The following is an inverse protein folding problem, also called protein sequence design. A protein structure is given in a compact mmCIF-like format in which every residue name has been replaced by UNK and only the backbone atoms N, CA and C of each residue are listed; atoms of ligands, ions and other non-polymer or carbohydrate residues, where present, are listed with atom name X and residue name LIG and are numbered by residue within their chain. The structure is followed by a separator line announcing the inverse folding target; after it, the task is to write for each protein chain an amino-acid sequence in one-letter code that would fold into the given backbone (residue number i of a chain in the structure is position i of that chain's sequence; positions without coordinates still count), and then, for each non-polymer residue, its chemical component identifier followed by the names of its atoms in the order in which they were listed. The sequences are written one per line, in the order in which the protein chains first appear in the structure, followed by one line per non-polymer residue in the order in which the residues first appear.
data_IF_460317620294
#
_entry.id   IF_460317620294
#
_cell.length_a   1.000
_cell.length_b   1.000
_cell.length_c   1.000
_cell.angle_alpha   90.00
_cell.angle_beta   90.00
_cell.angle_gamma   90.00
#
_symmetry.space_group_name_H-M   'P 1'
#
loop_
_entity.id
_entity.type
_entity.pdbx_description
1 polymer ?
#
# COMPACT_ATOMS: atom_id res chain seq x y z
N UNK A 1 8.20 14.91 17.84
CA UNK A 1 8.58 14.61 16.18
C UNK A 1 10.33 14.69 16.25
N UNK A 2 11.11 13.74 15.95
CA UNK A 2 12.53 13.35 15.06
C UNK A 2 12.81 15.20 15.25
N UNK A 3 13.95 15.87 15.69
CA UNK A 3 14.47 16.69 15.05
C UNK A 3 14.86 17.16 13.29
N UNK A 4 15.13 16.20 13.39
CA UNK A 4 15.87 15.23 12.12
C UNK A 4 14.80 15.71 11.30
N UNK A 5 13.90 14.84 11.77
CA UNK A 5 12.38 14.98 10.30
C UNK A 5 11.92 16.57 10.12
N UNK A 6 11.92 17.15 10.85
CA UNK A 6 11.16 18.59 11.22
C UNK A 6 12.29 19.38 9.87
N UNK A 7 13.55 19.41 10.29
CA UNK A 7 14.51 19.98 9.42
C UNK A 7 14.39 19.60 8.34
N UNK A 8 14.49 18.12 7.71
CA UNK A 8 13.94 17.39 6.53
C UNK A 8 12.98 18.09 5.65
N UNK A 9 11.97 18.15 6.37
CA UNK A 9 10.34 18.65 6.27
C UNK A 9 11.12 20.46 5.41
N UNK A 10 11.25 21.25 6.23
CA UNK A 10 11.54 22.22 6.07
C UNK A 10 12.45 22.21 4.42
N UNK A 11 13.93 21.65 4.41
CA UNK A 11 14.56 21.15 4.03
C UNK A 11 13.43 21.14 2.19
N UNK A 12 12.93 20.45 2.22
CA UNK A 12 11.91 19.60 0.98
C UNK A 12 10.86 20.79 0.70
N UNK A 13 10.22 21.59 1.49
CA UNK A 13 9.07 22.19 1.23
C UNK A 13 10.03 23.42 0.25
N UNK A 14 11.15 23.82 0.74
CA UNK A 14 11.93 24.37 0.06
C UNK A 14 12.24 24.36 -1.23
N UNK A 15 12.92 22.87 -1.55
CA UNK A 15 13.50 22.14 -3.11
C UNK A 15 11.97 22.54 -3.87
N UNK A 16 10.74 22.22 -3.20
CA UNK A 16 9.27 22.11 -3.70
C UNK A 16 9.56 23.68 -4.60
N UNK A 17 9.12 24.30 -3.10
CA UNK A 17 9.13 26.04 -3.76
C UNK A 17 10.02 26.70 -4.96
N UNK A 18 11.19 26.25 -4.83
CA UNK A 18 12.22 26.44 -6.05
C UNK A 18 11.74 25.47 -7.12
N UNK A 19 11.43 24.47 -7.34
CA UNK A 19 11.48 23.60 -8.15
C UNK A 19 9.82 24.33 -9.07
N UNK A 20 8.84 24.61 -8.21
CA UNK A 20 7.70 25.18 -8.67
C UNK A 20 7.99 26.84 -9.52
N UNK A 21 8.70 27.64 -8.94
CA UNK A 21 9.12 29.01 -9.52
C UNK A 21 10.17 28.56 -10.86
N UNK A 22 11.02 27.41 -10.80
CA UNK A 22 11.43 27.16 -11.73
C UNK A 22 10.75 26.99 -13.31
N UNK A 23 9.11 26.19 -13.25
CA UNK A 23 8.51 25.91 -14.12
C UNK A 23 9.34 24.62 -14.49
N UNK A 24 10.31 23.60 -13.61
CA UNK A 24 10.29 22.15 -13.66
C UNK A 24 9.22 21.13 -13.39
N UNK A 25 8.26 20.91 -13.64
CA UNK A 25 6.97 20.21 -13.61
C UNK A 25 7.67 18.65 -13.78
N UNK A 26 8.41 18.39 -14.40
CA UNK A 26 8.88 16.52 -14.03
C UNK A 26 9.81 16.95 -12.95
N UNK A 27 10.93 17.21 -12.63
CA UNK A 27 11.60 17.28 -10.81
C UNK A 27 10.35 17.50 -9.50
N UNK A 28 9.59 18.80 -10.03
CA UNK A 28 8.63 18.90 -9.40
C UNK A 28 7.56 17.87 -8.73
N UNK A 29 7.91 16.71 -9.71
CA UNK A 29 6.80 15.72 -9.36
C UNK A 29 7.38 15.04 -8.92
N UNK A 30 8.48 14.54 -9.39
CA UNK A 30 9.83 13.55 -8.66
C UNK A 30 10.32 13.80 -6.63
N UNK A 31 10.54 14.69 -7.32
CA UNK A 31 10.86 15.24 -5.48
C UNK A 31 9.93 15.39 -4.77
N UNK A 32 8.69 15.83 -5.11
CA UNK A 32 7.69 16.11 -4.31
C UNK A 32 7.04 14.92 -3.87
N UNK A 33 6.94 13.91 -4.73
CA UNK A 33 6.17 12.37 -4.63
C UNK A 33 7.35 11.54 -3.46
N UNK A 34 8.75 11.97 -3.92
CA UNK A 34 9.51 11.09 -2.91
C UNK A 34 9.69 11.55 -2.11
N UNK A 35 9.51 12.87 -1.55
CA UNK A 35 9.90 13.58 -0.21
C UNK A 35 8.45 13.05 0.30
N UNK A 36 7.40 13.24 0.05
CA UNK A 36 6.15 13.20 0.90
C UNK A 36 5.74 11.66 0.43
N UNK A 37 6.66 10.86 -0.03
CA UNK A 37 6.39 9.23 0.36
C UNK A 37 6.96 8.92 1.95
N UNK A 38 7.84 9.34 1.97
CA UNK A 38 9.19 9.19 3.33
C UNK A 38 8.51 10.21 4.46
N UNK A 39 8.19 11.31 4.28
CA UNK A 39 7.22 11.77 5.34
C UNK A 39 5.83 10.83 6.13
N UNK A 40 5.35 10.37 4.90
CA UNK A 40 4.29 9.85 5.34
C UNK A 40 4.41 8.63 6.09
N UNK A 41 5.24 7.79 5.33
CA UNK A 41 6.07 6.31 6.34
C UNK A 41 6.40 7.00 7.66
N UNK A 42 7.01 8.08 7.51
CA UNK A 42 7.82 8.16 9.06
C UNK A 42 6.82 8.87 9.71
N UNK A 43 5.65 9.75 9.50
CA UNK A 43 4.79 9.50 10.61
C UNK A 43 3.77 8.30 10.63
N UNK A 44 3.88 7.39 9.85
CA UNK A 44 2.84 6.17 10.03
C UNK A 44 3.46 5.53 11.32
N UNK A 45 4.45 5.54 11.40
CA UNK A 45 5.24 4.44 12.32
C UNK A 45 4.87 4.09 13.56
N UNK A 46 3.84 4.72 14.22
CA UNK A 46 3.09 4.23 15.59
C UNK A 46 1.21 4.16 14.86
N UNK A 47 0.69 5.50 14.77
CA UNK A 47 -0.91 5.01 14.54
C UNK A 47 -1.74 4.19 13.58
N UNK A 48 -0.46 4.75 11.79
CA UNK A 48 -1.53 4.54 10.84
C UNK A 48 -0.97 2.74 10.77
N UNK A 49 0.28 2.70 11.19
CA UNK A 49 0.69 0.87 11.16
C UNK A 49 -0.60 0.11 11.76
N UNK A 50 -0.49 0.70 12.91
CA UNK A 50 -1.81 -0.29 13.64
C UNK A 50 -2.98 -0.05 12.88
N UNK A 51 -3.72 0.78 12.42
CA UNK A 51 -4.63 0.85 11.63
C UNK A 51 -4.78 -0.20 10.61
N UNK A 52 -4.13 -0.07 9.78
CA UNK A 52 -3.67 -0.77 8.54
C UNK A 52 -3.71 -2.13 9.08
N UNK A 53 -2.61 -2.44 9.89
CA UNK A 53 -2.83 -3.84 10.29
C UNK A 53 -3.91 -4.63 10.59
N UNK A 54 -4.28 -4.04 12.05
CA UNK A 54 -6.19 -4.03 12.81
C UNK A 54 -7.31 -4.00 11.70
N UNK A 55 -7.23 -3.30 10.68
CA UNK A 55 -8.11 -3.01 9.41
C UNK A 55 -8.21 -4.93 8.30
N UNK A 56 -6.84 -4.79 7.68
CA UNK A 56 -6.37 -5.98 7.46
C UNK A 56 -6.65 -7.32 8.62
N UNK A 57 -6.44 -7.50 9.41
CA UNK A 57 -6.84 -8.35 10.18
C UNK A 57 -7.57 -8.87 10.51
N UNK A 58 -8.87 -7.88 10.57
CA UNK A 58 -10.21 -7.76 10.89
C UNK A 58 -10.79 -8.55 9.42
N UNK A 59 -10.79 -8.30 8.75
CA UNK A 59 -10.73 -8.96 7.22
C UNK A 59 -10.52 -10.19 6.96
N UNK A 60 -9.48 -10.80 7.02
CA UNK A 60 -8.72 -12.00 7.08
C UNK A 60 -9.37 -12.95 8.59
N UNK A 61 -9.84 -12.28 9.28
CA UNK A 61 -10.77 -12.99 10.26
C UNK A 61 -11.81 -13.15 10.14
N UNK A 62 -13.21 -12.14 9.29
CA UNK A 62 -14.25 -12.59 8.85
C UNK A 62 -13.86 -13.97 7.66
N UNK A 63 -12.89 -14.39 7.41
CA UNK A 63 -12.87 -14.86 6.52
C UNK A 63 -12.52 -16.41 7.09
N UNK A 64 -11.11 -15.92 8.25
CA UNK A 64 -11.13 -17.32 9.15
C UNK A 64 -11.85 -17.71 10.09
N UNK A 65 -12.99 -17.25 10.11
CA UNK A 65 -14.15 -17.36 11.11
C UNK A 65 -15.01 -18.03 9.58
N UNK A 66 -15.63 -18.05 8.25
CA UNK A 66 -16.18 -18.76 7.92
C UNK A 66 -15.49 -20.20 6.90
N UNK A 67 -14.35 -20.37 7.10
CA UNK A 67 -13.74 -21.42 6.37
C UNK A 67 -12.89 -22.31 7.22
N UNK A 68 -12.95 -21.70 8.75
CA UNK A 68 -12.10 -22.41 9.58
C UNK A 68 -10.63 -22.37 9.17
N UNK A 69 -9.87 -21.98 8.55
CA UNK A 69 -8.63 -22.68 7.35
C UNK A 69 -7.28 -21.46 8.85
N UNK A 70 -7.70 -20.91 9.20
CA UNK A 70 -6.83 -20.44 10.42
C UNK A 70 -7.60 -19.98 11.52
N UNK A 71 -6.46 -19.30 12.89
CA UNK A 71 -6.82 -18.33 13.55
C UNK A 71 -6.40 -17.47 13.76
N UNK A 72 -6.84 -16.40 14.16
CA UNK A 72 -6.47 -14.81 14.01
C UNK A 72 -6.55 -14.58 15.74
N UNK A 73 -5.17 -13.82 15.93
CA UNK A 73 -4.57 -13.19 17.12
C UNK A 73 -4.86 -11.68 16.70
N UNK A 74 -6.30 -10.95 16.57
CA UNK A 74 -6.02 -9.37 16.44
C UNK A 74 -5.17 -8.48 16.98
N UNK A 75 -5.32 -8.89 18.27
CA UNK A 75 -4.08 -7.76 19.36
C UNK A 75 -2.95 -7.80 19.11
N UNK A 76 -2.56 -9.10 18.73
CA UNK A 76 -1.37 -9.73 18.19
C UNK A 76 -0.55 -9.37 16.82
N UNK A 77 -1.17 -9.31 16.22
CA UNK A 77 -0.93 -9.08 14.77
C UNK A 77 -0.73 -9.95 14.23
N UNK A 78 -1.38 -11.15 14.94
CA UNK A 78 -0.83 -12.55 14.26
C UNK A 78 -1.81 -13.61 13.32
N UNK A 79 -1.47 -14.01 12.73
CA UNK A 79 -2.01 -14.95 11.71
C UNK A 79 -1.98 -16.45 11.72
N UNK A 80 -2.53 -17.23 12.53
CA UNK A 80 -2.19 -18.53 12.83
C UNK A 80 -2.99 -19.75 12.12
N UNK A 81 -2.19 -20.23 10.39
CA UNK A 81 -2.68 -21.23 9.72
C UNK A 81 -2.66 -22.43 10.06
N UNK A 82 -3.89 -23.58 10.07
CA UNK A 82 -4.06 -24.43 10.65
C UNK A 82 -3.47 -25.66 9.26
N UNK A 83 -2.99 -26.43 9.82
CA UNK A 83 -2.75 -27.42 8.83
C UNK A 83 -2.23 -28.81 9.12
N UNK A 84 -2.37 -30.30 8.51
CA UNK A 84 -2.41 -31.21 9.02
C UNK A 84 -0.66 -31.49 9.23
N UNK A 85 0.17 -30.49 8.80
CA UNK A 85 1.36 -31.65 8.64
C UNK A 85 2.06 -30.49 9.47
N UNK A 86 2.63 -28.78 9.60
CA UNK A 86 3.17 -28.33 10.38
C UNK A 86 2.19 -26.87 10.58
N UNK A 87 1.60 -26.66 11.38
CA UNK A 87 1.24 -25.06 11.65
C UNK A 87 2.21 -24.09 11.25
N UNK A 88 1.43 -23.11 10.77
CA UNK A 88 2.74 -21.63 10.34
C UNK A 88 2.06 -20.66 10.93
N UNK A 89 2.97 -19.82 12.43
CA UNK A 89 2.64 -18.40 12.51
C UNK A 89 3.01 -17.67 11.89
N UNK A 90 2.41 -16.43 10.81
CA UNK A 90 2.88 -15.36 10.82
C UNK A 90 2.54 -13.92 11.46
N UNK A 91 3.18 -12.87 11.20
CA UNK A 91 2.98 -11.66 12.03
C UNK A 91 2.89 -10.69 10.67
N UNK A 92 2.03 -9.84 10.69
CA UNK A 92 1.46 -8.61 9.74
C UNK A 92 2.81 -7.44 10.35
N UNK A 93 3.40 -7.55 9.40
CA UNK A 93 4.39 -6.48 9.30
C UNK A 93 3.94 -5.19 8.61
N UNK A 94 5.10 -4.05 7.98
CA UNK A 94 4.68 -3.12 7.40
C UNK A 94 4.32 -3.51 6.07
N UNK A 95 5.32 -4.15 5.47
CA UNK A 95 4.89 -5.12 3.69
C UNK A 95 3.36 -5.43 3.99
N UNK A 96 3.03 -6.31 4.61
CA UNK A 96 2.42 -7.57 4.84
C UNK A 96 0.16 -6.68 5.13
N UNK A 97 0.82 -5.57 5.27
CA UNK A 97 -0.11 -4.22 6.13
C UNK A 97 -1.13 -3.58 4.77
N UNK A 98 0.02 -3.39 3.75
CA UNK A 98 0.02 -2.56 2.29
C UNK A 98 0.26 -1.04 2.49
N UNK A 99 0.72 -0.71 3.61
CA UNK A 99 1.12 0.64 4.27
C UNK A 99 2.21 1.44 3.34
N UNK A 100 3.43 0.77 3.11
CA UNK A 100 3.80 1.61 1.80
C UNK A 100 3.38 1.20 0.81
N UNK A 101 2.70 0.56 0.02
CA UNK A 101 2.23 0.79 -1.19
C UNK A 101 0.99 1.75 -1.27
N UNK A 102 0.29 2.00 -0.20
CA UNK A 102 -0.58 2.97 0.01
C UNK A 102 -0.19 4.41 0.43
N UNK A 103 0.84 4.61 1.01
CA UNK A 103 1.61 5.78 0.98
C UNK A 103 2.67 6.22 -0.43
N UNK A 104 3.23 5.39 -1.30
CA UNK A 104 3.46 5.41 -2.42
C UNK A 104 2.55 5.91 -3.37
N UNK A 105 1.25 5.19 -3.23
CA UNK A 105 -0.03 5.77 -3.89
C UNK A 105 -0.41 7.05 -3.84
N UNK A 106 -0.75 7.40 -2.43
CA UNK A 106 -0.80 8.84 -2.15
C UNK A 106 0.07 9.66 -2.72
N UNK A 107 1.63 9.62 -2.18
CA UNK A 107 2.13 10.10 -2.68
C UNK A 107 2.11 10.84 -3.99
N UNK A 108 2.12 9.55 -5.00
CA UNK A 108 1.87 9.91 -6.29
C UNK A 108 1.00 10.83 -6.66
N UNK A 109 -0.34 10.74 -6.58
CA UNK A 109 -1.41 11.39 -6.56
C UNK A 109 -1.67 12.59 -6.34
N UNK A 110 -1.02 12.85 -5.13
CA UNK A 110 -0.77 14.07 -4.42
C UNK A 110 0.33 15.14 -5.55
N UNK A 111 1.14 14.88 -6.00
CA UNK A 111 1.94 15.13 -6.98
C UNK A 111 1.62 15.50 -8.36
N UNK A 112 0.85 14.53 -8.95
CA UNK A 112 0.60 14.31 -10.22
C UNK A 112 -0.01 15.32 -10.96
N UNK A 113 0.90 15.72 -11.79
CA UNK A 113 0.30 17.29 -12.54
C UNK A 113 -0.65 17.38 -13.51
N UNK A 114 -1.43 16.38 -13.55
CA UNK A 114 -2.59 15.87 -14.42
C UNK A 114 -3.71 16.26 -13.81
N UNK A 115 -3.97 15.72 -12.63
CA UNK A 115 -5.33 16.21 -11.87
C UNK A 115 -5.02 17.20 -11.40
N UNK A 116 -6.26 17.46 -10.98
CA UNK A 116 -7.51 18.91 -10.38
C UNK A 116 -6.99 18.27 -9.35
N UNK A 117 -7.22 19.42 -8.38
CA UNK A 117 -7.19 19.67 -6.73
C UNK A 117 -8.36 18.47 -6.28
N UNK A 118 -9.60 18.22 -6.79
CA UNK A 118 -11.05 18.01 -6.41
C UNK A 118 -11.42 16.61 -6.43
N UNK A 119 -10.45 16.54 -8.12
CA UNK A 119 -10.07 14.90 -8.96
C UNK A 119 -9.03 13.77 -7.69
N UNK A 120 -7.79 14.52 -7.20
CA UNK A 120 -6.91 14.01 -6.29
C UNK A 120 -6.99 13.64 -4.93
N UNK A 121 -8.70 14.39 -4.42
CA UNK A 121 -9.35 13.91 -3.19
C UNK A 121 -10.00 13.36 -3.35
N UNK A 122 -10.85 12.63 -4.40
CA UNK A 122 -11.91 11.94 -5.16
C UNK A 122 -11.01 10.62 -5.35
N UNK A 123 -9.92 10.75 -6.13
CA UNK A 123 -9.51 9.15 -6.57
C UNK A 123 -8.23 8.61 -5.35
N UNK A 124 -7.53 9.61 -5.06
CA UNK A 124 -6.94 8.63 -3.64
C UNK A 124 -7.86 8.06 -2.43
N UNK A 125 -8.83 7.80 -2.03
CA UNK A 125 -9.28 7.34 -1.34
C UNK A 125 -9.87 5.97 -1.61
N UNK A 126 -10.39 5.78 -2.98
CA UNK A 126 -10.82 5.14 -4.50
C UNK A 126 -9.38 3.60 -4.16
N UNK A 127 -8.12 4.65 -4.91
CA UNK A 127 -6.85 3.65 -4.71
C UNK A 127 -6.27 3.37 -3.45
N UNK A 128 -6.73 3.96 -2.26
CA UNK A 128 -6.49 3.42 -0.90
C UNK A 128 -7.28 2.23 -0.89
N UNK A 129 -8.53 2.06 -1.03
CA UNK A 129 -9.36 1.01 -0.91
C UNK A 129 -8.81 0.04 -1.66
N UNK A 130 -8.79 0.26 -2.67
CA UNK A 130 -8.13 -0.55 -4.07
C UNK A 130 -6.82 -1.91 -3.23
N UNK A 131 -6.26 -0.72 -3.08
CA UNK A 131 -4.92 -1.54 -2.47
C UNK A 131 -4.96 -2.52 -1.43
N UNK A 132 -6.22 -1.52 -0.44
CA UNK A 132 -6.39 -2.41 0.84
C UNK A 132 -7.14 -4.18 0.56
N UNK A 133 -7.85 -3.58 -0.60
CA UNK A 133 -8.43 -5.34 -1.05
C UNK A 133 -7.39 -5.95 -1.74
N UNK A 134 -6.97 -5.40 -2.36
CA UNK A 134 -5.90 -6.38 -2.94
C UNK A 134 -5.12 -7.03 -1.81
N UNK A 135 -4.57 -6.64 -0.84
CA UNK A 135 -3.46 -6.93 0.09
C UNK A 135 -4.51 -7.97 0.67
N UNK A 136 -5.49 -8.06 1.12
CA UNK A 136 -6.48 -8.67 1.83
C UNK A 136 -6.38 -10.13 0.97
N UNK A 137 -6.59 -10.25 -0.13
CA UNK A 137 -6.83 -11.20 -1.25
C UNK A 137 -5.25 -11.81 -1.49
N UNK A 138 -4.28 -11.22 -1.03
CA UNK A 138 -3.21 -11.42 -1.06
C UNK A 138 -2.66 -12.22 0.04
N UNK A 139 -3.26 -12.19 1.49
CA UNK A 139 -3.26 -12.85 2.79
C UNK A 139 -3.90 -14.06 2.27
N UNK A 140 -5.16 -14.05 1.84
CA UNK A 140 -6.35 -15.04 1.75
C UNK A 140 -5.30 -15.89 0.96
N UNK A 141 -4.90 -15.85 -0.32
CA UNK A 141 -4.43 -16.45 -1.13
C UNK A 141 -3.15 -17.39 -0.28
N UNK A 142 -2.58 -16.76 0.41
CA UNK A 142 -1.34 -17.38 1.08
C UNK A 142 -2.02 -18.59 1.96
N UNK A 143 -2.83 -18.10 2.97
CA UNK A 143 -3.42 -18.97 3.73
C UNK A 143 -4.13 -20.06 3.13
N UNK A 144 -4.65 -19.70 1.82
CA UNK A 144 -5.27 -21.16 1.19
C UNK A 144 -3.90 -21.82 0.73
N UNK A 145 -3.03 -21.90 0.59
CA UNK A 145 -1.87 -22.14 -0.36
C UNK A 145 -1.13 -22.96 0.79
N UNK A 146 -1.07 -22.20 2.44
CA UNK A 146 0.04 -23.09 3.09
C UNK A 146 -1.53 -23.93 3.44
N UNK A 147 -2.71 -23.70 3.95
CA UNK A 147 -3.39 -24.87 4.17
C UNK A 147 -3.24 -25.73 3.59
N UNK A 148 -3.34 -26.03 1.95
CA UNK A 148 -3.44 -27.21 1.71
C UNK A 148 -1.93 -27.64 1.09
N UNK A 149 -1.05 -26.71 1.04
CA UNK A 149 0.10 -27.65 0.21
C UNK A 149 1.11 -27.64 1.53
N UNK A 150 1.13 -27.16 2.92
CA UNK A 150 1.86 -27.58 3.80
C UNK A 150 2.58 -26.19 4.29
N UNK A 151 2.98 -26.12 5.83
CA UNK A 151 3.29 -24.97 6.41
C UNK A 151 4.89 -24.96 5.51
N UNK A 152 5.82 -25.90 4.74
CA UNK A 152 6.77 -25.70 4.09
C UNK A 152 6.95 -24.62 3.24
N UNK A 153 5.45 -24.63 2.07
CA UNK A 153 5.45 -23.88 1.24
C UNK A 153 4.75 -22.45 1.75
N UNK A 154 5.22 -21.97 3.12
CA UNK A 154 4.88 -20.60 3.32
C UNK A 154 6.07 -19.59 2.86
N UNK A 155 7.02 -20.04 2.48
CA UNK A 155 7.82 -18.63 1.89
C UNK A 155 7.48 -18.65 0.64
N UNK A 156 7.31 -19.69 -0.31
CA UNK A 156 6.51 -19.53 -1.36
C UNK A 156 5.66 -18.71 -1.90
N UNK A 157 4.24 -19.13 -0.85
CA UNK A 157 3.15 -18.74 -1.13
C UNK A 157 3.41 -17.49 -0.82
N UNK A 158 3.92 -16.73 0.44
CA UNK A 158 4.02 -15.78 0.98
C UNK A 158 4.95 -14.45 0.05
N UNK A 159 6.34 -14.93 -0.16
CA UNK A 159 7.21 -13.94 -0.72
C UNK A 159 7.11 -14.03 -2.24
N UNK A 160 6.36 -14.76 -3.26
CA UNK A 160 6.28 -14.74 -4.01
C UNK A 160 5.00 -14.50 -5.05
N UNK A 161 4.27 -16.18 -4.75
CA UNK A 161 3.03 -16.07 -5.24
C UNK A 161 2.22 -14.57 -4.50
N UNK A 162 1.96 -14.44 -3.37
CA UNK A 162 1.15 -13.79 -2.76
C UNK A 162 1.66 -12.25 -3.58
N UNK A 163 3.01 -11.57 -3.50
CA UNK A 163 3.64 -10.97 -4.17
C UNK A 163 3.14 -10.48 -5.41
N UNK A 164 3.36 -11.60 -5.88
CA UNK A 164 2.83 -11.31 -7.84
C UNK A 164 1.35 -10.87 -7.95
N UNK A 165 0.48 -11.97 -7.08
CA UNK A 165 -0.93 -11.42 -7.22
C UNK A 165 -1.55 -9.80 -6.89
N UNK A 166 -0.54 -9.64 -5.66
CA UNK A 166 -0.86 -8.00 -5.13
C UNK A 166 0.06 -7.24 -6.19
N UNK A 167 0.93 -7.59 -6.72
CA UNK A 167 1.51 -6.44 -7.70
C UNK A 167 0.77 -6.10 -8.97
N UNK A 168 0.08 -7.51 -9.77
CA UNK A 168 -0.68 -7.31 -10.86
C UNK A 168 -1.94 -6.74 -10.07
N UNK A 169 -2.10 -6.58 -9.53
CA UNK A 169 -3.64 -5.73 -9.11
C UNK A 169 -3.46 -4.26 -9.14
N UNK A 170 -1.96 -3.82 -8.29
CA UNK A 170 -1.77 -2.27 -8.19
C UNK A 170 -1.50 -2.28 -9.69
N UNK A 171 -0.72 -3.06 -10.12
CA UNK A 171 -0.32 -2.50 -11.89
C UNK A 171 -2.07 -2.10 -12.40
N UNK A 172 -2.81 -2.41 -12.05
CA UNK A 172 -4.14 -2.64 -12.93
C UNK A 172 -4.49 -0.89 -12.38
N UNK A 173 -4.18 -0.52 -10.92
CA UNK A 173 -4.91 0.35 -10.74
C UNK A 173 -3.81 1.63 -11.29
N UNK A 174 -2.68 1.26 -10.81
CA UNK A 174 -1.70 1.93 -11.39
C UNK A 174 -1.97 2.45 -13.10
N UNK A 175 -2.22 1.80 -13.85
CA UNK A 175 -2.69 2.05 -15.30
C UNK A 175 -3.88 3.00 -15.20
N UNK A 176 -4.96 2.29 -14.89
CA UNK A 176 -6.24 3.08 -14.57
C UNK A 176 -6.00 4.75 -13.94
N UNK A 177 -5.23 4.72 -13.06
CA UNK A 177 -5.01 6.41 -12.37
C UNK A 177 -3.73 7.09 -13.07
N UNK A 178 -2.93 6.41 -13.34
CA UNK A 178 -1.86 7.46 -14.25
C UNK A 178 -1.47 7.17 -15.40
N UNK A 179 -1.53 6.23 -16.25
CA UNK A 179 -1.72 6.12 -18.01
C UNK A 179 -2.84 6.47 -18.71
N UNK A 180 -4.38 5.54 -18.18
CA UNK A 180 -5.30 5.85 -18.98
C UNK A 180 -5.59 7.64 -18.56
N UNK A 181 -5.16 8.18 -17.56
CA UNK A 181 -6.19 9.49 -17.56
C UNK A 181 -4.86 10.31 -18.15
N UNK A 182 -3.91 10.28 -18.43
CA UNK A 182 -2.76 11.00 -19.35
C UNK A 182 -3.56 11.25 -20.45
N UNK A 183 -3.46 9.52 -21.10
CA UNK A 183 -4.13 9.40 -22.70
C UNK A 183 -5.20 9.94 -22.82
N UNK A 184 -6.32 10.00 -22.10
CA UNK A 184 -7.77 10.88 -22.58
C UNK A 184 -7.84 12.27 -22.54
N UNK A 185 -6.28 12.95 -21.24
CA UNK A 185 -6.48 14.14 -21.94
C UNK A 185 -5.37 14.63 -22.42
N UNK A 186 -4.53 14.03 -23.25
CA UNK A 186 -3.77 14.59 -24.21
C UNK A 186 -4.49 14.13 -25.57
N UNK A 187 -5.27 13.49 -25.79
CA UNK A 187 -6.38 13.04 -26.85
C UNK A 187 -7.23 14.09 -26.73
N UNK A 188 -8.32 14.80 -25.60
CA UNK A 188 -9.45 15.85 -25.78
C UNK A 188 -7.95 17.15 -26.21
N UNK A 189 -6.67 17.25 -26.25
CA UNK A 189 -6.21 18.51 -26.12
C UNK A 189 -5.71 18.75 -27.64
N UNK A 190 -5.84 17.78 -28.81
CA UNK A 190 -5.69 17.38 -30.03
C UNK A 190 -6.68 17.63 -30.27
#
# INVERSE_FOLDING_TARGET
MNPLLLIGIIAWLYLISILKRSNLSAYYFIIGSVGLFFILIALSNRYWVWFFTHAVINSVSIYGALTHMCRLYVKYGLVYIVNNGAPVTMSIDYECSGIIETCAFVALVCFFPVYNRQQRVLIAPRGILWIYLSNVIRLITVILIVHFAGGSQFYLAHSIIGRILFYALVIVLYYRTFTYSQITRSTQKA
#
